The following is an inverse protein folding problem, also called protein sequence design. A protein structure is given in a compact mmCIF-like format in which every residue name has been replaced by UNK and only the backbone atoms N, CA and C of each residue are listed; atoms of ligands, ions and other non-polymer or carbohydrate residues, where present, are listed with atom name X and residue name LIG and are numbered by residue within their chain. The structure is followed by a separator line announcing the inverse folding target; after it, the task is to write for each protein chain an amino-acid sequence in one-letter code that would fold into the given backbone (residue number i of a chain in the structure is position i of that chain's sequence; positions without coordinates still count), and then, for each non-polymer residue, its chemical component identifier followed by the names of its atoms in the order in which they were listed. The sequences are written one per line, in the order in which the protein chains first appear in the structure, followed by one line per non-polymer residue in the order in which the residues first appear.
data_IF_337471860909
#
_entry.id   IF_337471860909
#
_cell.length_a   1.000
_cell.length_b   1.000
_cell.length_c   1.000
_cell.angle_alpha   90.00
_cell.angle_beta   90.00
_cell.angle_gamma   90.00
#
_symmetry.space_group_name_H-M   'P 1'
#
loop_
_entity.id
_entity.type
_entity.pdbx_description
1 polymer ?
#
# COMPACT_ATOMS: atom_id res chain seq x y z
N UNK A 1 -19.91 15.02 14.47
CA UNK A 1 -20.61 14.05 13.38
C UNK A 1 -19.57 12.97 13.21
N UNK A 2 -20.14 11.66 13.26
CA UNK A 2 -19.23 10.31 12.51
C UNK A 2 -18.65 10.83 11.29
N UNK A 3 -17.87 10.87 11.11
CA UNK A 3 -16.93 10.32 9.47
C UNK A 3 -17.46 9.48 8.89
N UNK A 4 -18.09 9.20 8.31
CA UNK A 4 -18.86 7.86 7.58
C UNK A 4 -18.03 7.70 6.22
N UNK A 5 -16.62 7.53 6.22
CA UNK A 5 -15.66 8.67 5.29
C UNK A 5 -14.32 7.35 5.68
N UNK A 6 -14.17 7.16 7.10
CA UNK A 6 -13.02 6.27 7.46
C UNK A 6 -13.32 5.05 7.19
N UNK A 7 -12.55 4.29 6.88
CA UNK A 7 -12.81 2.57 6.85
C UNK A 7 -12.04 1.97 7.60
N UNK A 8 -12.30 1.08 9.03
CA UNK A 8 -11.04 0.28 9.61
C UNK A 8 -10.98 -0.82 9.56
N UNK A 9 -10.26 -1.48 9.28
CA UNK A 9 -9.86 -2.72 9.07
C UNK A 9 -9.28 -3.51 10.35
N UNK A 10 -9.86 -4.31 11.20
CA UNK A 10 -8.81 -5.18 12.18
C UNK A 10 -8.73 -6.74 11.52
N UNK A 11 -7.39 -6.91 12.16
CA UNK A 11 -7.22 -8.43 11.59
C UNK A 11 -6.89 -9.52 12.50
N UNK A 12 -7.83 -10.61 12.24
CA UNK A 12 -7.81 -11.91 13.10
C UNK A 12 -6.91 -12.39 13.55
N UNK A 13 -5.65 -12.22 12.63
CA UNK A 13 -4.39 -13.17 12.80
C UNK A 13 -3.32 -12.09 13.75
N UNK A 14 -3.82 -10.92 13.92
CA UNK A 14 -2.80 -9.83 14.52
C UNK A 14 -3.89 -9.04 15.84
N UNK A 15 -4.23 -9.75 16.71
CA UNK A 15 -5.42 -9.14 17.68
C UNK A 15 -4.42 -7.94 17.75
N UNK A 16 -5.33 -6.53 18.28
CA UNK A 16 -4.85 -5.09 18.44
C UNK A 16 -4.37 -4.47 17.52
N UNK A 17 -3.98 -5.10 16.31
CA UNK A 17 -3.49 -4.26 14.85
C UNK A 17 -4.74 -3.62 14.21
N UNK A 18 -4.65 -2.09 13.48
CA UNK A 18 -5.81 -2.13 13.08
C UNK A 18 -5.23 -1.29 11.83
N UNK A 19 -6.07 -1.19 10.78
CA UNK A 19 -5.59 -0.16 9.41
C UNK A 19 -7.16 1.06 9.40
N UNK A 20 -6.55 2.18 9.39
CA UNK A 20 -7.69 3.15 9.02
C UNK A 20 -7.23 3.43 7.69
N UNK A 21 -8.30 3.71 6.87
CA UNK A 21 -8.05 4.18 5.69
C UNK A 21 -9.36 5.11 5.00
N UNK A 22 -9.25 6.09 3.82
CA UNK A 22 -9.75 6.61 3.56
C UNK A 22 -9.58 7.13 2.17
N UNK A 23 -10.22 7.05 0.92
CA UNK A 23 -10.52 7.30 -0.40
C UNK A 23 -10.38 9.26 -0.66
N UNK A 24 -9.39 9.51 -1.75
CA UNK A 24 -9.76 10.62 -2.27
C UNK A 24 -9.55 10.69 -3.57
N UNK A 25 -10.31 11.82 -4.07
CA UNK A 25 -10.73 12.06 -5.44
C UNK A 25 -10.04 13.73 -5.81
N UNK A 26 -9.69 13.49 -7.09
CA UNK A 26 -9.36 15.20 -8.07
C UNK A 26 -7.59 15.27 -7.32
N UNK A 27 -7.12 14.17 -7.34
CA UNK A 27 -5.22 14.39 -7.16
C UNK A 27 -5.19 14.50 -8.29
N UNK A 28 -3.94 15.52 -8.18
CA UNK A 28 -3.22 15.88 -9.58
C UNK A 28 -1.89 14.47 -9.29
N UNK A 29 -1.47 14.46 -10.59
CA UNK A 29 -0.09 13.37 -10.56
C UNK A 29 1.14 13.26 -9.89
N UNK A 30 1.40 15.28 -10.24
CA UNK A 30 2.40 15.26 -9.26
C UNK A 30 2.23 15.66 -7.54
N UNK A 31 0.73 16.17 -7.22
CA UNK A 31 0.90 15.64 -6.03
C UNK A 31 0.74 14.40 -5.46
N UNK A 32 0.32 13.36 -5.84
CA UNK A 32 0.29 12.39 -5.64
C UNK A 32 1.52 11.02 -5.33
N UNK A 33 2.47 11.80 -6.20
CA UNK A 33 3.94 11.21 -6.06
C UNK A 33 4.51 12.44 -4.61
N UNK A 34 4.39 13.38 -4.32
CA UNK A 34 4.66 14.37 -3.51
C UNK A 34 4.29 13.88 -2.06
N UNK A 35 2.90 13.34 -2.57
CA UNK A 35 2.57 13.30 -0.98
C UNK A 35 2.68 11.80 -0.59
N UNK A 36 3.05 10.84 -1.66
CA UNK A 36 3.44 9.59 -1.45
C UNK A 36 4.81 9.88 -0.05
N UNK A 37 5.44 10.02 -1.08
CA UNK A 37 7.07 10.28 -0.25
C UNK A 37 6.86 11.21 0.89
N UNK A 38 5.64 11.89 1.16
CA UNK A 38 5.67 12.66 2.80
C UNK A 38 4.99 11.07 3.65
N UNK A 39 3.83 10.83 2.66
CA UNK A 39 3.34 10.13 4.06
C UNK A 39 4.50 8.88 4.30
N UNK A 40 5.38 8.27 3.99
CA UNK A 40 6.03 7.38 3.93
C UNK A 40 7.30 7.90 5.37
N UNK A 41 7.47 9.22 5.08
CA UNK A 41 8.66 9.96 5.84
C UNK A 41 7.50 10.46 7.02
N UNK A 42 6.30 10.43 7.34
CA UNK A 42 5.26 11.07 7.96
C UNK A 42 5.55 10.20 9.86
N UNK A 43 6.23 11.15 10.48
CA UNK A 43 6.27 10.99 11.80
C UNK A 43 5.19 11.58 12.73
N UNK A 44 4.25 10.68 13.02
CA UNK A 44 3.79 11.75 14.14
C UNK A 44 4.31 11.89 15.08
N UNK A 45 5.08 13.18 15.61
CA UNK A 45 6.45 13.78 16.30
C UNK A 45 5.21 13.21 17.80
N UNK A 46 4.50 12.78 17.71
CA UNK A 46 3.81 12.92 19.41
C UNK A 46 3.75 11.34 20.07
N UNK A 47 4.33 10.31 19.31
CA UNK A 47 4.41 9.07 20.11
C UNK A 47 5.97 8.79 20.20
N UNK A 48 6.11 8.14 21.71
CA UNK A 48 7.59 7.72 22.27
C UNK A 48 7.66 6.18 21.16
N UNK A 49 6.45 5.87 20.62
CA UNK A 49 6.92 4.11 20.30
C UNK A 49 5.94 4.51 18.44
N UNK A 50 6.10 5.73 18.12
CA UNK A 50 5.45 5.74 16.57
C UNK A 50 6.63 4.51 15.32
N UNK A 51 6.03 3.48 15.31
CA UNK A 51 6.45 2.72 14.26
C UNK A 51 6.58 3.19 12.81
N UNK A 52 8.13 3.75 12.63
CA UNK A 52 8.14 4.45 11.08
C UNK A 52 7.72 3.74 10.37
N UNK A 53 7.12 4.45 9.54
CA UNK A 53 6.12 4.46 8.15
C UNK A 53 4.93 3.66 8.08
N UNK A 54 4.50 3.78 9.24
CA UNK A 54 3.14 3.10 9.61
C UNK A 54 1.83 3.87 8.34
N UNK A 55 2.03 5.18 7.91
CA UNK A 55 0.93 5.68 7.15
C UNK A 55 1.97 5.48 5.30
N UNK A 56 0.74 5.32 4.71
CA UNK A 56 0.90 5.35 2.68
C UNK A 56 -0.17 6.17 2.17
N UNK A 57 0.54 5.91 1.03
CA UNK A 57 -0.48 6.45 0.03
C UNK A 57 -0.83 5.74 -1.02
N UNK A 58 -1.62 5.12 -2.13
CA UNK A 58 -1.61 4.42 -2.86
C UNK A 58 -2.75 4.60 -3.79
N UNK A 59 -2.70 3.99 -5.20
CA UNK A 59 -3.95 4.16 -6.38
C UNK A 59 -4.71 3.26 -5.97
N UNK A 60 -5.78 4.09 -5.70
CA UNK A 60 -7.19 3.19 -5.61
C UNK A 60 -8.19 2.59 -6.69
N UNK A 61 -7.33 3.03 -7.90
CA UNK A 61 -7.65 2.32 -8.91
C UNK A 61 -7.01 0.94 -9.46
N UNK A 62 -5.63 0.89 -8.27
CA UNK A 62 -5.00 -0.59 -8.39
C UNK A 62 -6.31 -1.45 -6.90
N UNK A 63 -6.69 -1.10 -6.35
CA UNK A 63 -6.97 -1.95 -5.25
C UNK A 63 -8.65 -2.13 -5.64
N UNK A 64 -9.33 -3.39 -5.59
CA UNK A 64 -9.93 -4.41 -5.91
C UNK A 64 -11.08 -4.00 -5.36
N UNK A 65 -11.51 -4.04 -3.71
CA UNK A 65 -11.71 -4.28 -2.67
C UNK A 65 -11.43 -3.83 -1.41
N UNK A 66 -12.16 -3.65 -0.46
CA UNK A 66 -11.55 -3.46 0.89
C UNK A 66 -10.72 -5.03 1.23
N UNK A 67 -11.47 -6.00 1.30
CA UNK A 67 -10.93 -7.39 1.35
C UNK A 67 -9.42 -7.28 0.62
N UNK A 68 -9.26 -6.74 -0.75
CA UNK A 68 -7.72 -6.63 -1.11
C UNK A 68 -7.42 -6.50 0.31
N UNK A 69 -7.61 -5.00 0.74
CA UNK A 69 -6.38 -4.26 1.15
C UNK A 69 -6.28 -5.09 2.94
N UNK A 70 -7.33 -5.57 3.18
CA UNK A 70 -7.64 -6.25 4.42
C UNK A 70 -6.22 -7.53 4.50
N UNK A 71 -6.32 -8.44 3.24
CA UNK A 71 -5.35 -9.60 3.11
C UNK A 71 -3.92 -9.40 2.41
N UNK A 72 -3.67 -8.17 1.87
CA UNK A 72 -2.79 -7.14 1.73
C UNK A 72 -1.84 -7.18 3.14
N UNK A 73 -2.73 -6.38 4.27
CA UNK A 73 -2.20 -5.93 5.35
C UNK A 73 -1.92 -6.87 6.26
N UNK A 74 -2.86 -8.07 6.44
CA UNK A 74 -2.51 -9.12 7.03
C UNK A 74 -0.84 -10.05 6.61
N UNK A 75 -0.58 -9.91 5.57
CA UNK A 75 0.18 -10.21 5.05
C UNK A 75 1.65 -9.47 5.14
N UNK A 76 1.36 -8.08 5.09
CA UNK A 76 2.66 -7.06 5.69
C UNK A 76 2.60 -7.62 6.86
N UNK A 77 1.48 -7.64 7.72
CA UNK A 77 1.88 -7.84 9.25
C UNK A 77 2.76 -8.92 9.29
N UNK A 78 2.58 -9.74 8.59
CA UNK A 78 3.01 -11.20 9.10
C UNK A 78 4.70 -11.07 8.83
N UNK A 79 5.43 -10.64 8.00
CA UNK A 79 5.81 -9.96 7.38
C UNK A 79 6.89 -9.35 8.13
N UNK A 80 6.32 -7.82 8.68
CA UNK A 80 6.91 -7.29 9.65
C UNK A 80 7.50 -8.03 10.82
N UNK A 81 6.30 -8.86 11.52
CA UNK A 81 6.74 -9.90 12.51
C UNK A 81 8.07 -10.62 12.14
N UNK A 82 7.75 -11.14 10.78
CA UNK A 82 8.95 -12.21 10.93
C UNK A 82 10.51 -11.24 10.80
N UNK A 83 10.58 -9.75 10.68
CA UNK A 83 11.29 -9.30 10.50
C UNK A 83 11.93 -8.73 11.99
N UNK A 84 11.04 -8.26 13.09
CA UNK A 84 11.76 -7.91 14.21
C UNK A 84 11.82 -9.11 14.70
N UNK A 85 11.33 -10.18 14.83
CA UNK A 85 11.75 -11.53 15.16
C UNK A 85 13.34 -11.57 15.14
N UNK A 86 13.66 -11.89 13.83
CA UNK A 86 14.96 -11.89 13.07
C UNK A 86 16.03 -10.60 13.59
N UNK A 87 15.43 -9.46 13.83
CA UNK A 87 16.26 -7.94 14.32
C UNK A 87 16.67 -8.51 15.66
N UNK A 88 15.59 -9.33 16.53
CA UNK A 88 15.67 -9.51 17.95
C UNK A 88 16.63 -10.81 17.98
N UNK A 89 16.67 -11.75 17.41
CA UNK A 89 17.26 -12.85 17.39
C UNK A 89 19.01 -12.74 16.96
N UNK A 90 19.31 -11.91 16.10
CA UNK A 90 20.27 -11.23 15.79
C UNK A 90 21.21 -10.17 16.82
N UNK A 91 20.03 -9.39 18.05
CA UNK A 91 20.36 -8.91 18.77
C UNK A 91 20.66 -9.55 20.11
N UNK A 92 20.07 -10.69 20.19
CA UNK A 92 20.91 -12.15 20.94
C UNK A 92 21.88 -12.58 20.81
N UNK A 93 22.08 -12.86 19.82
CA UNK A 93 23.49 -13.54 19.02
C UNK A 93 24.86 -12.29 19.24
N UNK A 94 24.74 -11.26 19.15
CA UNK A 94 25.35 -10.38 19.41
C UNK A 94 26.48 -9.48 20.97
N UNK A 95 25.71 -10.70 21.55
CA UNK A 95 25.79 -10.40 23.20
C UNK A 95 27.47 -10.44 23.45
N UNK A 96 27.98 -8.95 23.13
CA UNK A 96 29.31 -8.32 23.85
C UNK A 96 30.55 -7.60 22.98
N UNK A 97 29.56 -6.32 22.77
CA UNK A 97 30.81 -5.41 22.72
C UNK A 97 30.61 -4.18 22.22
N UNK A 98 30.60 -3.38 23.59
CA UNK A 98 30.78 -1.86 23.53
C UNK A 98 31.15 -1.33 22.15
N UNK A 99 30.85 -0.06 22.06
CA UNK A 99 31.51 0.99 21.26
C UNK A 99 31.07 0.59 19.37
N UNK A 100 30.58 1.50 18.98
CA UNK A 100 30.56 2.12 17.67
C UNK A 100 29.21 1.39 16.81
N UNK A 101 28.42 2.26 16.72
CA UNK A 101 27.52 2.62 15.38
C UNK A 101 27.51 1.65 14.50
N UNK A 102 27.41 0.25 14.57
CA UNK A 102 26.64 -0.24 13.48
C UNK A 102 25.88 -0.48 13.20
N UNK A 103 24.83 -0.16 12.90
CA UNK A 103 23.63 -0.64 12.29
C UNK A 103 23.47 -1.42 11.02
N UNK A 104 22.95 -2.59 12.16
CA UNK A 104 21.78 -3.80 11.61
C UNK A 104 21.52 -3.77 10.37
N UNK A 105 22.12 -3.73 9.19
CA UNK A 105 21.14 -3.56 7.69
C UNK A 105 19.68 -2.55 7.97
N UNK A 106 20.28 -1.70 8.67
CA UNK A 106 18.83 -0.73 8.73
C UNK A 106 18.20 -0.37 7.43
N UNK A 107 19.02 -0.06 6.38
CA UNK A 107 18.64 0.20 4.71
C UNK A 107 17.63 -0.57 3.95
N UNK A 108 16.98 -1.38 4.43
CA UNK A 108 15.80 -2.04 3.87
C UNK A 108 15.03 -2.56 4.35
N UNK A 109 14.53 -1.65 6.24
CA UNK A 109 13.42 -2.06 6.52
C UNK A 109 12.17 -0.91 5.94
N UNK A 110 11.96 -1.09 5.52
CA UNK A 110 10.17 -0.81 5.13
C UNK A 110 9.62 -0.78 5.79
N UNK A 111 8.50 0.38 5.90
CA UNK A 111 7.22 0.14 6.98
C UNK A 111 6.40 0.02 6.67
N UNK A 112 5.43 -0.75 7.68
CA UNK A 112 4.02 -1.47 7.00
C UNK A 112 3.28 -1.34 6.02
N UNK A 113 3.26 0.29 6.07
CA UNK A 113 2.24 0.84 4.89
C UNK A 113 2.80 0.72 3.77
N UNK A 114 4.22 0.66 3.56
CA UNK A 114 4.59 0.43 1.79
C UNK A 114 4.96 -1.75 1.85
N UNK A 115 4.98 -2.00 2.94
CA UNK A 115 4.36 -3.47 2.80
C UNK A 115 3.22 -3.62 2.60
N UNK A 116 2.41 -3.24 2.62
CA UNK A 116 0.94 -2.90 2.62
C UNK A 116 0.83 -3.01 0.80
N UNK A 117 1.27 -1.55 0.38
CA UNK A 117 1.67 -1.37 -1.24
C UNK A 117 2.12 -2.19 -1.85
N UNK A 118 2.90 -3.17 -1.57
CA UNK A 118 4.23 -3.83 -2.34
C UNK A 118 3.04 -5.49 -2.54
N UNK A 119 2.63 -5.97 -1.06
CA UNK A 119 1.70 -6.99 -1.25
C UNK A 119 0.28 -6.82 -1.57
N UNK A 120 -0.48 -5.65 -1.63
CA UNK A 120 -1.35 -5.53 -2.80
C UNK A 120 -1.16 -5.50 -3.79
N UNK A 121 0.04 -5.05 -4.63
CA UNK A 121 0.61 -5.34 -6.01
C UNK A 121 0.80 -7.05 -6.33
N UNK A 122 0.72 -7.75 -5.12
CA UNK A 122 0.68 -9.47 -5.74
C UNK A 122 2.07 -9.34 -6.39
N UNK A 123 2.99 -8.71 -6.36
CA UNK A 123 4.55 -8.77 -6.77
C UNK A 123 5.50 -8.81 -5.67
N UNK A 124 6.56 -9.72 -5.96
CA UNK A 124 7.58 -9.58 -5.33
C UNK A 124 8.92 -8.66 -5.68
N UNK A 125 8.46 -8.00 -6.73
CA UNK A 125 9.17 -6.64 -7.14
C UNK A 125 8.65 -5.78 -6.45
N UNK A 126 9.67 -5.34 -5.29
CA UNK A 126 9.17 -3.74 -4.71
C UNK A 126 9.04 -2.42 -5.19
N UNK A 127 10.18 -2.11 -6.18
CA UNK A 127 10.22 -1.54 -7.01
C UNK A 127 9.40 -0.90 -8.21
N UNK A 128 8.34 -1.96 -8.86
CA UNK A 128 7.27 -2.30 -9.65
C UNK A 128 6.53 -1.73 -8.86
N UNK A 129 6.15 -2.40 -7.55
CA UNK A 129 4.72 -2.44 -6.61
C UNK A 129 4.71 -1.18 -6.45
N UNK A 130 5.69 -0.40 -5.76
CA UNK A 130 5.76 1.43 -5.35
C UNK A 130 5.58 1.99 -6.28
N UNK A 131 6.28 2.22 -7.75
CA UNK A 131 6.16 2.69 -8.71
C UNK A 131 4.47 2.35 -9.53
N UNK A 132 3.95 1.33 -9.11
CA UNK A 132 2.46 1.08 -10.20
C UNK A 132 1.85 1.73 -8.82
N UNK A 133 1.66 1.49 -7.87
CA UNK A 133 1.26 1.62 -6.78
C UNK A 133 1.18 2.70 -5.72
N UNK A 134 2.42 2.81 -5.42
CA UNK A 134 2.66 3.75 -4.14
C UNK A 134 2.89 5.06 -5.33
N UNK A 135 2.85 5.66 -6.12
CA UNK A 135 3.29 6.84 -6.94
C UNK A 135 4.77 6.95 -6.78
N UNK A 136 5.77 6.39 -6.58
CA UNK A 136 7.11 6.70 -6.16
C UNK A 136 7.79 6.21 -7.56
N UNK A 137 8.72 6.90 -7.36
CA UNK A 137 9.75 7.29 -8.61
C UNK A 137 10.98 6.37 -8.25
N UNK A 138 11.22 5.27 -8.54
CA UNK A 138 12.07 4.30 -8.63
C UNK A 138 12.96 4.32 -9.49
N UNK A 139 14.26 4.89 -9.16
CA UNK A 139 15.36 5.15 -9.52
C UNK A 139 15.46 4.22 -11.08
N UNK A 140 15.76 4.48 -12.13
CA UNK A 140 15.20 4.00 -13.38
C UNK A 140 16.29 3.07 -13.74
N UNK A 141 15.76 1.76 -13.61
CA UNK A 141 16.62 0.73 -13.55
C UNK A 141 16.96 0.50 -15.62
N UNK A 142 18.07 -0.44 -15.49
CA UNK A 142 18.63 -0.50 -16.80
C UNK A 142 17.82 0.05 -18.14
N UNK A 143 18.79 0.37 -19.17
CA UNK A 143 17.91 0.96 -20.63
C UNK A 143 16.86 -0.25 -21.17
N UNK A 144 16.72 -1.53 -20.66
CA UNK A 144 15.63 -2.52 -20.69
C UNK A 144 14.14 -1.97 -20.44
N UNK A 145 14.15 -1.15 -19.40
CA UNK A 145 13.52 -0.65 -18.30
C UNK A 145 13.27 0.54 -19.10
N UNK A 146 13.75 1.42 -19.32
CA UNK A 146 13.39 2.63 -20.46
C UNK A 146 12.38 2.32 -21.41
N UNK A 147 12.67 1.35 -22.46
CA UNK A 147 11.93 1.04 -23.39
C UNK A 147 9.78 0.51 -22.68
N UNK A 148 10.43 -0.21 -21.66
CA UNK A 148 9.12 0.00 -20.90
C UNK A 148 8.03 0.59 -20.44
N UNK A 149 8.73 1.96 -19.73
CA UNK A 149 8.58 3.14 -19.37
C UNK A 149 8.28 3.87 -20.49
N UNK A 150 8.13 3.78 -21.72
CA UNK A 150 7.90 4.54 -22.97
C UNK A 150 6.25 3.94 -22.42
N UNK A 151 6.18 2.44 -22.91
CA UNK A 151 5.09 1.89 -23.13
C UNK A 151 3.83 1.97 -21.89
N UNK A 152 4.39 1.86 -21.04
CA UNK A 152 3.60 2.08 -20.06
C UNK A 152 3.10 3.67 -19.81
N UNK A 153 4.27 4.48 -19.44
CA UNK A 153 3.79 5.91 -19.26
C UNK A 153 2.96 6.40 -20.20
N UNK A 154 2.68 5.80 -21.71
CA UNK A 154 1.66 6.15 -22.83
C UNK A 154 0.20 5.56 -22.32
N UNK A 155 0.18 4.53 -21.38
CA UNK A 155 -1.00 4.19 -20.88
C UNK A 155 -1.52 4.35 -19.36
N UNK A 156 -0.97 5.33 -18.88
CA UNK A 156 -0.92 6.48 -17.42
C UNK A 156 -1.15 8.03 -17.96
N UNK A 157 -0.35 8.20 -19.35
CA UNK A 157 -0.92 9.47 -19.72
C UNK A 157 -2.13 9.92 -20.29
N UNK A 158 -3.33 9.84 -19.49
CA UNK A 158 -4.04 10.19 -19.44
C UNK A 158 -5.29 10.91 -18.51
N UNK A 159 -5.06 9.94 -16.98
CA UNK A 159 -5.80 10.87 -16.33
C UNK A 159 -5.43 12.17 -15.72
N UNK A 160 -6.18 13.11 -16.05
CA UNK A 160 -6.00 14.45 -15.36
C UNK A 160 -5.89 14.69 -13.63
N UNK A 161 -6.79 13.34 -13.10
CA UNK A 161 -6.67 13.52 -11.79
C UNK A 161 -6.58 11.75 -11.26
N UNK A 162 -6.07 11.57 -9.97
CA UNK A 162 -6.61 10.43 -9.57
C UNK A 162 -7.04 10.33 -8.33
N UNK A 163 -7.49 8.78 -8.12
CA UNK A 163 -8.29 8.61 -7.02
C UNK A 163 -7.31 7.70 -5.92
N UNK A 164 -6.80 8.49 -4.59
CA UNK A 164 -6.08 8.03 -3.81
C UNK A 164 -6.74 6.61 -2.86
N UNK A 165 -5.81 6.13 -2.59
CA UNK A 165 -6.56 5.52 -1.29
C UNK A 165 -5.52 5.50 0.12
N UNK A 166 -5.50 6.56 1.15
CA UNK A 166 -5.08 6.53 2.06
C UNK A 166 -4.97 5.50 2.85
N UNK A 167 -4.00 5.35 3.80
CA UNK A 167 -3.61 4.19 4.94
C UNK A 167 -2.83 4.41 6.31
N UNK A 168 -3.43 4.03 7.20
CA UNK A 168 -2.91 4.20 8.63
C UNK A 168 -2.97 3.20 9.40
N UNK A 169 -1.50 2.68 9.69
CA UNK A 169 -1.85 1.37 10.47
C UNK A 169 -1.69 2.21 12.77
N UNK A 170 -2.12 1.85 13.22
CA UNK A 170 -2.08 1.49 14.40
C UNK A 170 -2.53 3.06 14.92
N UNK A 171 -3.47 3.67 14.67
CA UNK A 171 -3.93 4.78 14.91
C UNK A 171 -4.66 4.93 15.78
N UNK A 172 -3.93 5.92 17.15
CA UNK A 172 -5.11 5.69 18.31
C UNK A 172 -6.44 5.91 18.51
N UNK A 173 -6.69 7.13 17.28
CA UNK A 173 -7.63 7.32 17.29
C UNK A 173 -8.03 8.20 15.89
N UNK A 174 -9.23 8.44 15.55
CA UNK A 174 -9.44 9.07 14.24
C UNK A 174 -8.99 10.86 14.19
N UNK A 175 -8.27 11.36 15.35
CA UNK A 175 -7.56 12.82 15.40
C UNK A 175 -6.44 12.76 14.48
N UNK A 176 -5.62 11.44 15.24
CA UNK A 176 -4.34 11.09 14.69
C UNK A 176 -4.25 11.02 13.31
N UNK A 177 -5.57 10.11 12.64
CA UNK A 177 -5.49 9.67 11.43
C UNK A 177 -5.93 10.81 10.33
N UNK A 178 -6.63 12.32 11.16
CA UNK A 178 -7.63 13.51 10.52
C UNK A 178 -6.21 14.41 10.23
N UNK A 179 -5.58 14.12 11.54
CA UNK A 179 -4.06 14.94 11.07
C UNK A 179 -2.73 14.18 10.34
N UNK A 180 -2.75 13.47 9.71
CA UNK A 180 -1.96 12.63 8.91
C UNK A 180 -3.24 13.33 7.65
N UNK A 181 -4.22 13.48 7.58
CA UNK A 181 -4.88 13.36 5.98
C UNK A 181 -4.73 15.30 5.87
N UNK A 182 -4.88 15.87 6.75
CA UNK A 182 -5.08 17.61 7.12
C UNK A 182 -3.53 17.99 6.29
N UNK A 183 -2.14 16.84 6.97
CA UNK A 183 -1.16 17.38 6.53
C UNK A 183 -0.65 16.79 5.68
N UNK A 184 -1.36 16.08 4.69
CA UNK A 184 -1.54 15.81 3.29
C UNK A 184 -2.31 16.57 2.54
N UNK A 185 -2.82 17.61 2.71
CA UNK A 185 -3.99 18.07 2.15
C UNK A 185 -4.89 17.49 1.77
N UNK A 186 -5.15 16.59 2.65
CA UNK A 186 -6.42 15.70 1.87
C UNK A 186 -7.38 15.75 2.05
N UNK A 187 -8.64 16.72 1.89
CA UNK A 187 -9.30 17.65 2.56
C UNK A 187 -10.80 16.48 2.69
N UNK A 188 -11.79 16.89 3.47
CA UNK A 188 -12.92 15.95 3.43
C UNK A 188 -14.18 16.01 2.14
N UNK A 189 -14.18 14.98 1.61
CA UNK A 189 -15.08 15.09 -0.01
C UNK A 189 -14.66 13.60 -0.45
N UNK A 190 -14.67 12.72 0.10
CA UNK A 190 -14.51 11.70 0.07
C UNK A 190 -15.27 10.30 -0.50
N UNK A 191 -15.22 9.51 -1.81
CA UNK A 191 -16.75 8.62 -2.13
C UNK A 191 -16.33 7.72 -1.42
N UNK A 192 -17.82 7.50 -0.70
CA UNK A 192 -17.98 6.23 -0.28
C UNK A 192 -17.75 5.29 -0.54
N UNK A 193 -16.51 4.72 0.17
CA UNK A 193 -15.76 3.22 -0.03
C UNK A 193 -16.97 2.13 -0.75
N UNK A 194 -17.72 1.94 -0.44
CA UNK A 194 -18.55 0.76 -0.56
C UNK A 194 -18.79 1.02 -2.39
N UNK A 195 -19.26 2.26 -2.30
CA UNK A 195 -19.79 2.63 -3.62
C UNK A 195 -18.20 3.12 -4.62
N UNK A 196 -17.46 3.25 -4.73
CA UNK A 196 -16.33 3.51 -4.92
C UNK A 196 -15.82 2.27 -5.57
N UNK A 197 -15.67 0.89 -5.00
CA UNK A 197 -15.36 -0.12 -5.00
C UNK A 197 -16.01 -0.95 -5.82
N UNK A 198 -17.48 -1.08 -5.58
CA UNK A 198 -18.99 -1.58 -6.06
C UNK A 198 -19.01 -1.30 -7.76
N UNK A 199 -18.64 0.18 -8.11
CA UNK A 199 -18.64 0.66 -9.29
C UNK A 199 -18.52 0.51 -10.73
N UNK A 200 -18.74 -0.01 -11.56
CA UNK A 200 -18.37 -0.61 -12.70
C UNK A 200 -16.85 0.38 -13.15
N UNK A 201 -15.78 -0.79 -13.54
CA UNK A 201 -14.56 -0.03 -13.61
C UNK A 201 -14.31 -0.17 -14.97
N UNK A 202 -13.61 1.22 -15.35
CA UNK A 202 -13.15 1.16 -16.86
C UNK A 202 -12.50 -0.02 -17.55
N UNK A 203 -12.46 -0.15 -19.02
CA UNK A 203 -11.87 -1.26 -19.79
C UNK A 203 -10.42 -0.71 -19.54
N UNK A 204 -9.92 0.32 -19.14
CA UNK A 204 -8.32 0.73 -19.52
C UNK A 204 -7.87 0.20 -17.59
N UNK A 205 -8.63 0.59 -16.61
CA UNK A 205 -8.63 -0.18 -15.74
C UNK A 205 -8.35 -1.01 -15.27
N UNK A 206 -9.52 -2.35 -15.92
CA UNK A 206 -9.21 -3.45 -15.97
C UNK A 206 -8.42 -4.31 -16.58
N UNK A 207 -7.96 -4.34 -17.55
CA UNK A 207 -7.13 -4.04 -18.53
C UNK A 207 -5.56 -4.23 -17.72
N UNK A 208 -5.45 -2.98 -16.96
CA UNK A 208 -4.34 -2.93 -15.87
C UNK A 208 -4.25 -3.93 -14.81
N UNK A 209 -5.16 -4.29 -14.18
CA UNK A 209 -5.89 -4.50 -13.15
C UNK A 209 -5.31 -6.84 -13.61
N UNK A 210 -6.18 -6.76 -14.70
CA UNK A 210 -5.60 -8.17 -15.14
C UNK A 210 -4.05 -8.69 -15.62
N UNK A 211 -3.37 -7.28 -16.31
CA UNK A 211 -2.17 -7.85 -16.54
C UNK A 211 -1.50 -7.49 -15.72
N UNK A 212 -1.59 -6.89 -14.32
CA UNK A 212 -0.27 -6.60 -13.26
C UNK A 212 -0.71 -8.32 -12.09
N UNK A 213 -2.00 -8.77 -12.68
CA UNK A 213 -2.34 -9.86 -11.60
C UNK A 213 -1.84 -11.29 -12.73
N UNK A 214 -1.95 -10.80 -13.83
CA UNK A 214 -1.50 -12.19 -14.89
C UNK A 214 -3.01 -12.91 -14.81
N UNK A 215 -3.90 -12.31 -14.70
CA UNK A 215 -5.39 -13.05 -13.92
C UNK A 215 -5.91 -12.88 -16.05
N UNK A 216 -6.32 -13.93 -16.73
CA UNK A 216 -6.97 -14.03 -17.80
C UNK A 216 -8.46 -13.24 -17.71
N UNK A 217 -9.32 -12.95 -18.71
CA UNK A 217 -10.25 -12.37 -18.92
C UNK A 217 -11.16 -13.82 -18.69
N UNK A 218 -10.86 -14.95 -19.37
CA UNK A 218 -11.49 -15.72 -18.91
C UNK A 218 -11.42 -16.60 -17.45
N UNK A 219 -10.88 -16.57 -16.48
CA UNK A 219 -10.49 -16.65 -15.62
C UNK A 219 -11.75 -15.38 -14.78
N UNK A 220 -11.78 -14.18 -15.09
CA UNK A 220 -12.67 -13.36 -14.31
C UNK A 220 -14.42 -13.97 -15.06
N UNK A 221 -14.47 -14.42 -15.90
CA UNK A 221 -15.73 -14.76 -16.36
C UNK A 221 -16.01 -16.18 -16.00
N UNK A 222 -15.13 -16.91 -16.08
CA UNK A 222 -15.72 -18.45 -15.91
C UNK A 222 -16.29 -18.42 -14.41
N UNK A 223 -17.68 -18.90 -13.80
CA UNK A 223 -18.07 -19.84 -13.09
C UNK A 223 -17.30 -18.72 -11.60
N UNK A 224 -18.08 -18.29 -11.28
CA UNK A 224 -17.91 -18.00 -9.62
C UNK A 224 -16.83 -16.72 -8.88
N UNK A 225 -15.93 -17.05 -9.78
CA UNK A 225 -14.70 -16.24 -9.58
C UNK A 225 -14.47 -14.88 -9.74
N UNK A 226 -15.30 -14.25 -8.89
CA UNK A 226 -15.37 -12.48 -8.97
C UNK A 226 -13.67 -12.20 -9.07
N UNK A 227 -13.36 -11.04 -10.38
CA UNK A 227 -12.37 -10.37 -10.19
C UNK A 227 -11.51 -10.37 -9.09
N UNK A 228 -12.50 -9.77 -7.70
CA UNK A 228 -11.63 -9.80 -6.44
C UNK A 228 -11.20 -11.35 -5.91
N UNK A 229 -11.89 -12.06 -6.48
CA UNK A 229 -11.49 -13.32 -5.64
C UNK A 229 -10.37 -14.29 -6.45
N UNK A 230 -9.82 -14.15 -7.81
CA UNK A 230 -8.61 -14.34 -8.45
C UNK A 230 -7.48 -13.43 -7.82
N UNK A 231 -8.00 -12.03 -7.75
CA UNK A 231 -6.72 -10.96 -6.95
C UNK A 231 -6.30 -11.43 -5.61
N UNK A 232 -7.54 -11.74 -5.39
CA UNK A 232 -7.02 -12.15 -3.55
C UNK A 232 -6.31 -13.68 -3.58
N UNK A 233 -6.57 -14.45 -4.14
CA UNK A 233 -6.14 -15.59 -4.60
C UNK A 233 -4.51 -15.14 -4.91
N UNK A 234 -4.45 -14.45 -6.05
CA UNK A 234 -2.57 -14.27 -6.49
C UNK A 234 -2.06 -13.75 -5.44
N UNK A 235 -2.81 -12.58 -4.61
CA UNK A 235 -2.00 -11.95 -3.69
C UNK A 235 -1.73 -12.81 -2.32
N UNK A 236 -2.47 -13.79 -1.95
CA UNK A 236 -2.43 -14.76 -0.92
C UNK A 236 -1.45 -15.80 -1.31
N UNK A 237 -1.29 -16.21 -2.57
CA UNK A 237 -0.22 -17.15 -2.48
C UNK A 237 1.09 -16.70 -3.31
N UNK A 238 1.06 -15.75 -3.41
CA UNK A 238 2.72 -15.11 -3.76
C UNK A 238 3.69 -14.71 -3.13
N UNK A 239 3.21 -14.79 -1.52
CA UNK A 239 4.44 -14.58 -0.60
C UNK A 239 4.52 -16.38 0.44
N UNK A 240 3.97 -16.85 -0.33
CA UNK A 240 3.74 -18.39 0.57
C UNK A 240 4.63 -19.19 -0.30
N UNK A 241 6.20 -18.76 0.36
CA UNK A 241 7.07 -19.86 0.35
C UNK A 241 8.32 -19.85 1.38
#
# INVERSE_FOLDING_TARGET
MPSGTIATLTFGLHPGRNLRCSLHNGIPEDACRAMAERALNYDARDVESAAFGRFAIMDAGRVVSLQHIAVAGNIALARSARWEAHAQAQAQAQGSFEQGGGGANSNNRRGIGQETVICSAGTSHAGYALRDYGFFDVASASETEKKQKEKQQDAMAKASSFTILAIGFDCKDDAEYDKFLADMNLADGQPNMGQYFGRPRSKQELAGLLKSFKVSQNEVDMHGSSLEHAIITRIATKFVV
#
